data_IF_555755670707
#
_entry.id   IF_555755670707
#
_cell.length_a   1.000
_cell.length_b   1.000
_cell.length_c   1.000
_cell.angle_alpha   90.00
_cell.angle_beta   90.00
_cell.angle_gamma   90.00
#
_symmetry.space_group_name_H-M   'P 1'
#
loop_
_entity.id
_entity.type
_entity.pdbx_description
1 polymer ?
#
# COMPACT_ATOMS: atom_id res chain seq x y z
N UNK A 1 24.75 -3.40 18.12
CA UNK A 1 24.79 -3.76 16.19
C UNK A 1 23.61 -3.39 15.48
N UNK A 2 23.93 -3.13 14.69
CA UNK A 2 22.97 -2.83 13.71
C UNK A 2 21.86 -4.42 12.74
N UNK A 3 21.12 -3.74 12.84
CA UNK A 3 19.72 -5.09 12.17
C UNK A 3 20.14 -5.19 10.42
N UNK A 4 20.43 -4.07 9.77
CA UNK A 4 20.32 -3.86 8.67
C UNK A 4 21.63 -3.77 8.05
N UNK A 5 21.65 -3.78 6.73
CA UNK A 5 23.13 -3.70 6.21
C UNK A 5 23.02 -2.50 5.67
N UNK A 6 22.30 -1.16 5.98
CA UNK A 6 21.85 -0.25 5.70
C UNK A 6 22.30 0.98 7.20
N UNK A 7 23.40 2.22 7.06
CA UNK A 7 23.00 3.13 8.09
C UNK A 7 22.75 4.26 8.02
N UNK A 8 21.70 5.06 8.23
CA UNK A 8 21.28 6.37 7.90
C UNK A 8 21.95 7.30 9.10
N UNK A 9 22.75 7.79 9.39
CA UNK A 9 23.05 8.96 11.01
C UNK A 9 21.75 9.66 10.85
N UNK A 10 21.55 9.94 12.23
CA UNK A 10 19.48 10.95 12.73
C UNK A 10 20.48 12.04 12.34
N UNK A 11 21.72 12.58 12.43
CA UNK A 11 22.05 13.76 12.66
C UNK A 11 22.96 14.07 11.38
N UNK A 12 23.14 15.19 10.90
CA UNK A 12 24.73 15.76 10.05
C UNK A 12 25.91 15.55 10.26
N UNK A 13 27.05 14.95 9.52
CA UNK A 13 27.75 15.11 9.76
C UNK A 13 28.46 16.86 9.52
N UNK A 14 29.64 17.87 10.04
CA UNK A 14 29.79 18.82 9.97
C UNK A 14 31.09 18.53 8.62
N UNK A 15 31.58 19.60 8.04
CA UNK A 15 32.10 19.72 6.30
C UNK A 15 33.47 18.89 6.80
N UNK A 16 33.93 18.41 6.17
CA UNK A 16 35.18 17.32 6.44
C UNK A 16 35.21 16.57 6.00
N UNK A 17 36.44 15.66 6.29
CA UNK A 17 37.24 14.37 5.59
C UNK A 17 36.64 13.36 6.70
N UNK A 18 36.02 12.57 6.45
CA UNK A 18 35.69 10.70 7.38
C UNK A 18 36.06 9.92 6.81
N UNK A 19 36.38 8.97 7.93
CA UNK A 19 36.30 7.67 7.65
C UNK A 19 35.53 6.51 8.17
N UNK A 20 35.27 5.45 7.59
CA UNK A 20 34.55 4.50 8.51
C UNK A 20 34.81 2.89 7.90
N UNK A 21 34.36 2.05 8.86
CA UNK A 21 34.35 0.69 8.41
C UNK A 21 33.26 -0.17 9.04
N UNK A 22 32.79 -0.91 8.39
CA UNK A 22 31.81 -1.85 9.02
C UNK A 22 32.40 -3.21 9.45
N UNK A 23 32.29 -3.75 10.39
CA UNK A 23 32.51 -5.51 10.84
C UNK A 23 30.36 -6.40 10.95
N UNK A 24 30.88 -7.30 10.27
CA UNK A 24 29.66 -8.56 10.46
C UNK A 24 30.71 -9.59 10.48
N UNK A 25 29.92 -10.78 11.23
CA UNK A 25 30.58 -12.52 11.13
C UNK A 25 31.58 -12.37 11.68
N UNK A 26 32.52 -11.53 11.79
CA UNK A 26 33.79 -11.49 12.64
C UNK A 26 34.80 -11.09 11.18
N UNK A 27 34.50 -10.33 10.31
CA UNK A 27 34.93 -9.76 9.45
C UNK A 27 34.72 -8.85 8.93
N UNK A 28 35.78 -7.60 8.50
CA UNK A 28 35.97 -6.23 9.21
C UNK A 28 36.54 -5.79 7.30
N UNK A 29 35.99 -4.38 7.23
CA UNK A 29 36.15 -3.70 6.00
C UNK A 29 37.96 -3.59 6.18
N UNK A 30 38.22 -2.86 5.35
CA UNK A 30 39.30 -1.73 5.06
C UNK A 30 38.64 -0.80 5.46
N UNK A 31 39.34 0.58 5.72
CA UNK A 31 38.46 1.65 6.13
C UNK A 31 38.67 2.25 4.50
N UNK A 32 37.02 2.92 4.68
CA UNK A 32 36.22 3.61 3.56
C UNK A 32 36.87 5.12 3.94
N UNK A 33 36.55 6.32 2.99
CA UNK A 33 36.93 7.60 3.02
C UNK A 33 35.50 8.11 2.22
N UNK A 34 35.27 9.25 3.07
CA UNK A 34 34.31 10.32 2.47
C UNK A 34 34.40 11.67 2.35
N UNK A 35 34.05 12.62 1.88
CA UNK A 35 34.11 14.34 2.12
C UNK A 35 32.66 14.81 2.17
N UNK A 36 32.54 15.67 3.20
CA UNK A 36 31.29 16.37 3.33
C UNK A 36 31.53 17.90 3.20
N UNK A 37 31.19 18.47 1.67
CA UNK A 37 31.94 19.98 1.18
C UNK A 37 31.26 20.82 2.02
N UNK A 38 31.71 22.18 2.38
CA UNK A 38 30.64 22.84 3.02
C UNK A 38 29.95 23.56 2.58
N UNK A 39 29.12 23.27 1.55
CA UNK A 39 28.40 23.36 0.87
C UNK A 39 27.01 22.47 0.69
N UNK A 40 27.61 21.58 0.96
CA UNK A 40 26.60 19.82 1.47
C UNK A 40 25.61 19.86 1.72
N UNK A 41 23.90 19.78 1.19
CA UNK A 41 22.73 19.76 1.73
C UNK A 41 23.28 18.86 2.67
N UNK A 42 22.10 19.91 3.92
CA UNK A 42 21.63 19.45 4.98
C UNK A 42 20.50 18.55 5.18
N UNK A 43 20.53 17.29 5.29
CA UNK A 43 19.22 16.69 5.21
C UNK A 43 19.50 15.69 6.63
N UNK A 44 18.42 15.85 8.12
CA UNK A 44 17.93 15.36 9.11
C UNK A 44 17.08 14.20 8.87
N UNK A 45 16.84 13.56 8.68
CA UNK A 45 16.01 12.64 9.00
C UNK A 45 14.88 11.85 10.33
N UNK A 46 14.73 12.56 11.12
CA UNK A 46 13.92 12.12 12.49
C UNK A 46 13.64 10.68 12.39
N UNK A 47 14.04 9.96 13.51
CA UNK A 47 13.70 8.31 13.61
C UNK A 47 12.18 7.99 13.93
N UNK A 48 11.84 6.81 12.97
CA UNK A 48 10.48 6.71 12.81
C UNK A 48 8.95 6.74 14.05
N UNK A 49 9.95 6.58 15.05
CA UNK A 49 9.13 6.46 16.55
C UNK A 49 8.72 7.77 16.82
N UNK A 50 9.35 9.28 16.11
CA UNK A 50 9.25 10.39 16.38
C UNK A 50 7.99 10.91 15.27
N UNK A 51 7.90 10.24 14.07
CA UNK A 51 7.04 10.55 13.01
C UNK A 51 5.64 9.97 13.66
N UNK A 52 5.75 8.83 13.82
CA UNK A 52 4.49 7.53 14.18
C UNK A 52 3.99 8.59 15.57
N UNK A 53 4.99 9.38 16.45
CA UNK A 53 4.28 10.65 17.65
C UNK A 53 3.16 11.25 17.21
N UNK A 54 3.85 11.79 15.97
CA UNK A 54 3.20 13.29 14.95
C UNK A 54 2.10 12.50 14.54
N UNK A 55 1.24 11.29 14.02
CA UNK A 55 0.16 10.82 12.99
C UNK A 55 -0.75 10.93 14.41
N UNK A 56 -1.99 11.44 13.93
CA UNK A 56 -3.09 11.50 14.01
C UNK A 56 -3.66 10.40 14.28
N UNK A 57 -4.30 10.02 15.87
CA UNK A 57 -4.76 8.92 16.01
C UNK A 57 -5.94 8.54 15.47
N UNK A 58 -6.97 9.34 15.09
CA UNK A 58 -8.36 9.48 13.92
C UNK A 58 -7.63 9.24 12.22
N UNK A 59 -8.63 8.77 11.31
CA UNK A 59 -8.58 8.80 10.17
C UNK A 59 -9.54 9.70 9.57
N UNK A 60 -9.20 10.11 8.19
CA UNK A 60 -8.30 9.84 7.33
C UNK A 60 -6.77 10.44 7.69
N UNK A 61 -5.76 9.44 7.56
CA UNK A 61 -4.25 9.90 7.42
C UNK A 61 -3.65 9.94 6.16
N UNK A 62 -4.08 9.58 4.88
CA UNK A 62 -3.42 9.11 3.99
C UNK A 62 -3.84 9.91 3.19
N UNK A 63 -3.42 10.97 2.48
CA UNK A 63 -3.29 12.35 1.93
C UNK A 63 -4.42 13.44 2.69
N UNK A 64 -4.64 13.26 3.76
CA UNK A 64 -5.37 14.30 4.55
C UNK A 64 -5.42 13.73 5.85
N UNK A 65 -6.04 14.28 6.74
CA UNK A 65 -6.14 14.18 8.59
C UNK A 65 -7.68 14.52 8.71
N UNK A 66 -8.27 14.19 9.80
CA UNK A 66 -9.44 14.17 9.91
C UNK A 66 -9.79 15.67 10.29
N UNK A 67 -8.96 16.45 10.84
CA UNK A 67 -9.22 18.02 10.76
C UNK A 67 -9.36 18.38 9.49
N UNK A 68 -8.62 18.23 8.38
CA UNK A 68 -9.16 19.08 7.10
C UNK A 68 -10.08 18.53 6.31
N UNK A 69 -10.87 17.42 7.09
CA UNK A 69 -12.19 16.71 5.98
C UNK A 69 -13.35 18.00 5.94
N UNK A 70 -13.62 18.83 6.76
CA UNK A 70 -15.12 19.84 6.37
C UNK A 70 -14.32 20.50 5.48
N UNK A 71 -13.62 21.55 5.88
CA UNK A 71 -12.76 22.64 4.61
C UNK A 71 -13.19 21.96 3.50
N UNK A 72 -12.38 20.63 3.42
CA UNK A 72 -11.74 19.67 2.06
C UNK A 72 -13.90 19.78 1.46
N UNK A 73 -14.68 19.08 2.64
CA UNK A 73 -16.06 19.26 1.74
C UNK A 73 -16.76 20.65 1.41
N UNK A 74 -16.35 21.06 1.94
CA UNK A 74 -16.62 22.87 1.58
C UNK A 74 -16.06 23.37 0.19
N UNK A 75 -15.07 22.98 0.00
CA UNK A 75 -14.08 23.44 -1.17
C UNK A 75 -14.64 22.34 -2.02
N UNK A 76 -14.95 21.10 -2.02
CA UNK A 76 -15.68 20.58 -3.05
C UNK A 76 -16.96 20.78 -3.49
N UNK A 77 -17.78 21.07 -2.84
CA UNK A 77 -19.10 21.62 -2.66
C UNK A 77 -19.16 22.90 -3.37
N UNK A 78 -18.17 23.32 -3.52
CA UNK A 78 -18.03 24.73 -4.31
C UNK A 78 -17.45 24.74 -5.42
N UNK A 79 -16.60 23.71 -5.86
CA UNK A 79 -16.03 23.45 -7.29
C UNK A 79 -17.03 23.17 -8.39
N UNK A 80 -17.00 23.59 -9.26
CA UNK A 80 -17.00 23.48 -11.06
C UNK A 80 -16.44 22.77 -11.78
N UNK A 81 -15.71 22.14 -11.25
CA UNK A 81 -14.64 21.37 -11.81
C UNK A 81 -15.25 19.93 -12.87
N UNK A 82 -15.22 19.87 -14.20
CA UNK A 82 -15.08 19.04 -14.46
C UNK A 82 -15.26 17.16 -13.90
N UNK A 83 -13.94 17.50 -13.41
CA UNK A 83 -13.40 16.22 -12.44
C UNK A 83 -14.17 15.81 -11.53
N UNK A 84 -14.88 17.15 -10.83
CA UNK A 84 -16.16 16.70 -9.60
C UNK A 84 -17.08 15.97 -10.52
N UNK A 85 -17.50 15.85 -11.39
CA UNK A 85 -18.67 15.25 -12.53
C UNK A 85 -17.99 14.31 -12.18
N UNK A 86 -17.58 13.97 -13.19
CA UNK A 86 -17.23 12.89 -13.72
C UNK A 86 -16.78 11.94 -12.17
N UNK A 87 -16.18 12.22 -11.01
CA UNK A 87 -15.84 11.47 -9.58
C UNK A 87 -17.62 11.07 -9.36
N UNK A 88 -18.52 11.24 -9.19
CA UNK A 88 -19.73 11.64 -8.98
C UNK A 88 -20.56 10.87 -9.79
N UNK A 89 -20.17 10.81 -11.32
CA UNK A 89 -20.68 9.79 -11.89
C UNK A 89 -19.96 8.47 -11.92
N UNK A 90 -18.83 8.55 -11.85
CA UNK A 90 -18.11 7.20 -11.88
C UNK A 90 -18.68 6.06 -10.29
N UNK A 91 -18.65 7.17 -9.20
CA UNK A 91 -19.41 5.87 -7.86
C UNK A 91 -20.52 6.21 -8.12
N UNK A 92 -21.63 6.95 -8.38
CA UNK A 92 -22.93 6.68 -8.84
C UNK A 92 -23.11 5.33 -9.85
N UNK A 93 -22.10 5.00 -10.78
CA UNK A 93 -22.28 4.08 -11.62
C UNK A 93 -21.49 2.84 -10.77
N UNK A 94 -20.80 2.91 -9.84
CA UNK A 94 -19.79 2.06 -9.10
C UNK A 94 -21.03 1.60 -8.15
N UNK A 95 -21.93 2.31 -7.55
CA UNK A 95 -22.98 1.69 -6.34
C UNK A 95 -24.35 1.06 -7.15
N UNK A 96 -23.83 0.89 -8.15
CA UNK A 96 -25.09 -0.10 -8.79
C UNK A 96 -24.33 -1.51 -9.35
N UNK A 97 -23.23 -1.74 -9.60
CA UNK A 97 -22.25 -2.68 -9.51
C UNK A 97 -22.09 -3.87 -8.37
N UNK A 98 -21.83 -4.91 -8.92
CA UNK A 98 -21.73 -5.47 -7.51
C UNK A 98 -20.74 -5.23 -6.97
N UNK A 99 -20.88 -5.73 -5.42
CA UNK A 99 -19.41 -5.02 -4.27
C UNK A 99 -18.83 -6.64 -3.62
N UNK A 100 -18.91 -7.68 -4.64
CA UNK A 100 -18.48 -9.25 -3.98
C UNK A 100 -17.47 -8.98 -5.13
N UNK A 101 -16.26 -9.51 -4.92
CA UNK A 101 -15.42 -10.50 -6.01
C UNK A 101 -14.86 -11.69 -5.42
N UNK A 102 -15.22 -12.99 -6.04
CA UNK A 102 -14.61 -14.17 -5.58
C UNK A 102 -13.22 -14.24 -6.16
N UNK A 103 -12.40 -15.06 -5.16
CA UNK A 103 -11.62 -15.50 -5.07
C UNK A 103 -11.09 -15.81 -6.26
N UNK A 104 -9.52 -15.51 -6.97
CA UNK A 104 -9.46 -16.32 -8.38
C UNK A 104 -8.70 -17.67 -8.69
N UNK A 105 -9.14 -18.36 -9.63
CA UNK A 105 -8.48 -19.85 -9.60
C UNK A 105 -6.82 -19.45 -9.54
N UNK A 106 -5.95 -20.47 -8.82
CA UNK A 106 -4.64 -20.57 -9.47
C UNK A 106 -4.27 -20.55 -10.73
N UNK A 107 -2.93 -19.63 -11.45
CA UNK A 107 -2.72 -19.61 -12.18
C UNK A 107 -2.06 -20.99 -13.07
N UNK A 108 -2.31 -21.34 -13.84
CA UNK A 108 -1.71 -22.65 -14.48
C UNK A 108 0.11 -22.57 -14.45
N UNK A 109 0.75 -23.57 -14.98
CA UNK A 109 1.83 -23.29 -15.15
C UNK A 109 2.41 -22.41 -16.13
N UNK A 110 3.07 -21.28 -15.88
CA UNK A 110 3.89 -20.43 -17.31
C UNK A 110 4.54 -21.18 -18.00
N UNK A 111 5.30 -22.16 -17.66
CA UNK A 111 6.26 -22.96 -18.79
C UNK A 111 5.40 -24.57 -19.31
N UNK A 112 4.36 -24.45 -18.82
CA UNK A 112 3.69 -25.46 -19.69
C UNK A 112 2.50 -25.18 -20.86
N UNK A 113 1.93 -24.28 -20.37
CA UNK A 113 0.80 -23.39 -21.29
C UNK A 113 1.14 -22.11 -21.09
N UNK A 114 1.79 -21.29 -21.64
CA UNK A 114 1.80 -19.79 -21.61
C UNK A 114 0.24 -18.91 -21.88
N UNK A 115 -0.53 -20.00 -22.82
CA UNK A 115 -1.46 -18.86 -23.79
C UNK A 115 -3.04 -19.10 -22.52
N UNK A 116 -3.11 -20.35 -21.38
CA UNK A 116 -3.70 -20.87 -20.60
C UNK A 116 -3.59 -19.58 -19.65
N UNK A 117 -1.97 -19.77 -19.62
CA UNK A 117 -1.94 -18.70 -17.97
C UNK A 117 -2.19 -17.47 -17.91
N UNK A 118 -2.04 -16.84 -19.51
CA UNK A 118 -1.98 -15.35 -19.87
C UNK A 118 -3.33 -14.79 -19.88
N UNK A 119 -4.49 -16.00 -20.28
CA UNK A 119 -6.00 -15.51 -20.30
C UNK A 119 -6.71 -15.56 -19.29
N UNK A 120 -5.99 -16.22 -17.63
CA UNK A 120 -6.48 -15.97 -16.34
C UNK A 120 -5.68 -14.48 -15.72
N UNK A 121 -4.61 -14.98 -15.69
CA UNK A 121 -3.91 -13.82 -15.42
C UNK A 121 -3.95 -12.42 -15.67
N UNK A 122 -4.31 -12.35 -17.33
CA UNK A 122 -5.14 -11.03 -17.55
C UNK A 122 -5.99 -10.30 -17.07
N UNK A 123 -7.30 -11.76 -16.86
CA UNK A 123 -8.45 -11.50 -16.21
C UNK A 123 -8.67 -10.86 -15.14
N UNK A 124 -7.72 -11.94 -14.29
CA UNK A 124 -7.18 -11.72 -12.52
C UNK A 124 -6.87 -10.04 -12.27
N UNK A 125 -5.41 -9.73 -13.39
CA UNK A 125 -5.36 -8.16 -13.36
C UNK A 125 -6.26 -7.04 -13.51
N UNK A 126 -6.77 -7.59 -14.11
CA UNK A 126 -7.47 -6.11 -14.68
C UNK A 126 -9.28 -5.96 -13.88
N UNK A 127 -9.31 -7.44 -13.09
CA UNK A 127 -11.22 -7.52 -12.00
C UNK A 127 -10.57 -6.86 -11.19
N UNK A 128 -9.07 -7.39 -10.41
CA UNK A 128 -9.17 -6.82 -9.33
C UNK A 128 -8.67 -5.99 -9.05
N UNK A 129 -7.86 -5.51 -9.91
CA UNK A 129 -7.72 -3.44 -9.78
C UNK A 129 -8.37 -2.96 -9.98
N UNK A 130 -9.42 -3.15 -11.06
CA UNK A 130 -10.95 -2.23 -11.55
C UNK A 130 -11.51 -2.73 -10.12
N UNK A 131 -11.59 -3.48 -8.98
CA UNK A 131 -12.77 -3.82 -8.43
C UNK A 131 -12.26 -2.52 -6.91
N UNK A 132 -11.09 -3.17 -6.63
CA UNK A 132 -10.11 -2.12 -5.80
C UNK A 132 -9.64 -0.49 -5.68
N UNK A 133 -9.77 -0.26 -7.22
CA UNK A 133 -9.88 1.31 -7.77
C UNK A 133 -11.32 1.47 -7.07
N UNK A 134 -12.44 0.67 -7.94
CA UNK A 134 -13.52 0.75 -7.64
C UNK A 134 -13.64 1.24 -6.01
N UNK A 135 -13.37 0.74 -5.10
CA UNK A 135 -13.59 0.82 -3.52
C UNK A 135 -12.80 2.20 -3.22
N UNK A 136 -11.79 2.76 -3.98
CA UNK A 136 -11.03 3.74 -3.57
C UNK A 136 -11.98 4.84 -3.82
N UNK A 137 -12.43 5.44 -5.33
CA UNK A 137 -13.13 5.82 -5.95
C UNK A 137 -14.51 6.19 -5.22
N UNK A 138 -15.31 5.26 -4.93
CA UNK A 138 -15.98 5.01 -3.62
C UNK A 138 -15.89 5.85 -2.46
N UNK A 139 -15.22 5.45 -1.71
CA UNK A 139 -14.15 6.04 -0.60
C UNK A 139 -14.11 7.60 -0.86
N UNK A 140 -13.36 7.80 -1.85
CA UNK A 140 -13.22 9.22 -2.14
C UNK A 140 -14.54 9.68 -2.08
N UNK A 141 -15.28 9.77 -3.19
CA UNK A 141 -16.31 10.59 -3.27
C UNK A 141 -17.51 10.38 -1.81
N UNK A 142 -17.33 9.29 -1.05
CA UNK A 142 -17.92 9.81 0.34
C UNK A 142 -17.13 10.63 1.17
N UNK A 143 -15.69 10.85 1.09
CA UNK A 143 -14.80 11.54 1.87
C UNK A 143 -15.08 13.50 1.57
N UNK A 144 -15.46 13.87 -0.16
CA UNK A 144 -15.99 14.79 -0.09
C UNK A 144 -17.14 15.22 -0.28
N UNK A 145 -17.85 14.22 -0.01
CA UNK A 145 -19.63 14.06 -0.33
C UNK A 145 -19.95 14.42 1.53
N UNK A 146 -19.99 13.24 1.76
CA UNK A 146 -20.04 12.84 3.50
C UNK A 146 -21.43 11.80 2.86
N UNK A 147 -21.63 11.20 1.83
CA UNK A 147 -22.88 10.30 1.29
C UNK A 147 -22.34 9.09 1.91
N UNK A 148 -23.49 8.38 2.58
CA UNK A 148 -22.25 7.19 3.50
C UNK A 148 -22.97 6.13 2.63
N UNK A 149 -23.69 6.13 1.12
CA UNK A 149 -23.74 5.14 0.98
C UNK A 149 -22.35 4.62 -0.14
N UNK A 150 -21.72 6.13 -0.22
CA UNK A 150 -20.65 5.08 -0.92
C UNK A 150 -19.61 4.73 -0.02
N UNK A 151 -19.54 5.00 1.49
CA UNK A 151 -18.96 4.61 2.06
C UNK A 151 -18.93 2.99 2.31
N UNK A 152 -20.28 2.98 2.71
CA UNK A 152 -20.77 1.32 2.78
C UNK A 152 -20.77 0.63 1.73
N UNK A 153 -20.69 1.27 0.28
CA UNK A 153 -20.04 0.52 -0.79
C UNK A 153 -18.46 -0.12 -1.24
N UNK A 154 -17.71 1.17 -0.45
CA UNK A 154 -16.50 0.94 -0.42
C UNK A 154 -15.94 -0.36 1.03
N UNK A 155 -16.89 -0.35 1.85
CA UNK A 155 -16.47 -0.91 3.23
C UNK A 155 -16.85 -2.78 2.59
N UNK A 156 -17.90 -2.70 1.86
CA UNK A 156 -18.26 -4.00 0.77
C UNK A 156 -17.04 -4.79 0.25
N UNK A 157 -17.11 -3.87 -0.77
CA UNK A 157 -15.70 -4.00 -1.67
C UNK A 157 -14.38 -4.41 -0.83
N UNK A 158 -13.71 -3.44 0.17
CA UNK A 158 -12.84 -3.84 0.65
C UNK A 158 -13.18 -5.25 1.77
N UNK A 159 -13.67 -5.53 2.48
CA UNK A 159 -14.42 -6.67 2.87
C UNK A 159 -14.28 -8.15 2.77
N UNK A 160 -14.88 -7.58 1.16
CA UNK A 160 -14.96 -8.83 0.01
C UNK A 160 -13.88 -9.60 -0.34
N UNK A 161 -12.37 -8.53 -0.62
CA UNK A 161 -11.54 -8.74 -0.98
C UNK A 161 -10.59 -9.15 0.26
N UNK A 162 -10.76 -8.95 0.90
CA UNK A 162 -9.96 -9.13 2.34
C UNK A 162 -10.57 -11.11 2.41
N UNK A 163 -11.46 -11.43 1.99
CA UNK A 163 -11.85 -12.52 2.32
C UNK A 163 -10.60 -13.56 1.24
N UNK A 164 -9.81 -13.34 0.19
CA UNK A 164 -8.80 -13.64 -0.69
C UNK A 164 -8.04 -14.31 0.58
N UNK A 165 -7.73 -15.95 0.44
CA UNK A 165 -6.50 -15.94 0.81
C UNK A 165 -5.15 -15.31 0.74
N UNK A 166 -4.51 -14.55 1.50
CA UNK A 166 -3.20 -14.00 1.01
C UNK A 166 -1.94 -14.95 0.87
N UNK A 167 -2.15 -16.14 1.10
CA UNK A 167 -1.00 -17.10 0.81
C UNK A 167 -1.68 -18.26 -0.05
N UNK A 168 -2.73 -17.84 -0.95
CA UNK A 168 -3.91 -18.66 -1.87
C UNK A 168 -3.28 -18.27 -3.39
N UNK A 169 -4.29 -18.32 -4.43
CA UNK A 169 -4.23 -17.94 -5.14
C UNK A 169 -3.66 -16.42 -6.16
N UNK A 170 -3.95 -15.54 -4.40
CA UNK A 170 -3.42 -13.78 -4.41
C UNK A 170 -2.28 -13.55 -3.83
N UNK A 171 -0.96 -14.70 -3.91
CA UNK A 171 -0.53 -14.58 -2.91
C UNK A 171 0.76 -14.04 -3.91
N UNK A 172 2.02 -13.39 -3.46
CA UNK A 172 2.78 -12.03 -4.27
C UNK A 172 3.92 -12.61 -5.20
N UNK A 173 4.31 -14.07 -4.77
CA UNK A 173 4.90 -15.15 -5.68
C UNK A 173 4.44 -15.62 -6.57
N UNK A 174 3.24 -15.94 -6.33
CA UNK A 174 2.22 -16.65 -7.09
C UNK A 174 1.62 -15.98 -8.41
N UNK A 175 1.02 -14.75 -7.74
CA UNK A 175 0.32 -13.91 -8.40
C UNK A 175 0.06 -12.26 -8.14
N UNK A 176 1.55 -11.77 -8.36
CA UNK A 176 2.01 -10.41 -7.97
C UNK A 176 0.26 -9.25 -8.17
N UNK A 177 0.09 -9.55 -9.53
CA UNK A 177 -0.99 -8.39 -9.83
C UNK A 177 -2.57 -8.74 -8.89
N UNK A 178 -2.80 -9.60 -8.21
CA UNK A 178 -3.85 -10.30 -7.97
C UNK A 178 -3.45 -9.51 -6.07
N UNK A 179 -2.05 -9.34 -5.61
CA UNK A 179 -1.74 -9.00 -4.33
C UNK A 179 -1.82 -7.34 -4.39
N UNK A 180 -0.78 -6.92 -5.81
CA UNK A 180 -0.62 -5.38 -5.74
C UNK A 180 -1.96 -4.68 -6.02
N UNK A 181 -3.09 -5.01 -6.23
CA UNK A 181 -4.42 -4.39 -6.22
C UNK A 181 -4.71 -3.84 -5.18
N UNK A 182 -4.88 -4.67 -4.29
CA UNK A 182 -5.40 -4.42 -2.71
C UNK A 182 -4.03 -3.59 -2.33
N UNK A 183 -2.69 -3.59 -2.15
CA UNK A 183 -1.88 -2.71 -1.12
C UNK A 183 -1.70 -1.52 -2.09
N UNK A 184 -1.94 -1.55 -3.30
CA UNK A 184 -1.65 0.18 -4.18
C UNK A 184 -2.66 0.77 -4.07
N UNK A 185 -4.27 0.63 -3.68
CA UNK A 185 -5.28 1.17 -3.66
C UNK A 185 -6.14 0.83 -2.34
N UNK A 186 -6.04 -0.13 -1.95
CA UNK A 186 -6.83 -0.50 -0.41
C UNK A 186 -6.61 0.31 0.69
N UNK A 187 -5.54 0.28 0.80
CA UNK A 187 -5.38 1.26 2.09
C UNK A 187 -6.24 3.04 2.25
N UNK A 188 -6.28 3.30 1.12
CA UNK A 188 -6.93 5.00 0.91
C UNK A 188 -7.97 4.37 0.84
N UNK A 189 -8.94 3.74 0.57
CA UNK A 189 -10.34 2.83 0.53
C UNK A 189 -10.40 3.06 1.83
N UNK A 190 -9.63 1.92 2.64
CA UNK A 190 -9.72 1.93 4.25
C UNK A 190 -9.60 2.92 5.25
N UNK A 191 -8.62 3.46 4.94
CA UNK A 191 -8.91 4.99 5.60
C UNK A 191 -9.36 5.73 5.82
N UNK A 192 -10.20 6.29 4.57
CA UNK A 192 -11.29 7.20 3.94
C UNK A 192 -12.03 6.65 4.79
N UNK A 193 -12.98 5.48 4.82
CA UNK A 193 -14.07 4.60 5.33
C UNK A 193 -14.00 4.27 6.54
N UNK A 194 -12.80 4.29 7.24
CA UNK A 194 -12.54 3.20 8.27
C UNK A 194 -13.76 3.54 9.37
N UNK A 195 -14.36 4.52 9.49
CA UNK A 195 -15.28 4.73 10.69
C UNK A 195 -16.80 4.20 10.40
N UNK A 196 -16.75 3.58 9.06
CA UNK A 196 -17.98 2.74 8.16
C UNK A 196 -17.95 1.23 8.35
N UNK A 197 -17.00 0.86 8.42
CA UNK A 197 -16.73 -0.69 8.42
C UNK A 197 -17.00 -1.10 9.91
N UNK A 198 -17.97 -2.62 9.85
CA UNK A 198 -18.54 -2.77 11.10
C UNK A 198 -17.03 -3.96 11.96
N UNK A 199 -17.56 -3.82 12.78
CA UNK A 199 -15.82 -4.73 13.58
C UNK A 199 -15.90 -6.02 12.97
N UNK A 200 -16.87 -6.89 12.68
CA UNK A 200 -16.18 -7.77 12.01
C UNK A 200 -15.55 -7.56 10.29
N UNK A 201 -15.85 -6.78 9.36
CA UNK A 201 -15.25 -6.04 8.14
C UNK A 201 -13.73 -5.65 8.48
N UNK A 202 -13.92 -5.18 9.71
CA UNK A 202 -12.54 -4.42 10.00
C UNK A 202 -11.67 -5.44 10.62
N UNK A 203 -11.90 -5.96 11.54
CA UNK A 203 -11.14 -7.04 11.59
C UNK A 203 -10.40 -7.85 10.05
N UNK A 204 -11.25 -8.62 9.91
CA UNK A 204 -11.01 -9.34 8.34
C UNK A 204 -9.72 -8.56 7.51
N UNK A 205 -10.50 -7.09 7.09
CA UNK A 205 -9.33 -6.62 6.36
C UNK A 205 -7.89 -5.82 7.42
N UNK A 206 -8.07 -5.92 8.47
CA UNK A 206 -7.01 -5.76 9.32
C UNK A 206 -6.13 -7.11 9.09
N UNK A 207 -6.76 -8.10 8.85
CA UNK A 207 -5.80 -9.45 9.55
C UNK A 207 -5.29 -9.60 7.58
N UNK A 208 -6.11 -9.47 7.03
CA UNK A 208 -5.52 -9.57 5.25
C UNK A 208 -4.34 -8.79 4.99
N UNK A 209 -4.51 -7.31 5.38
CA UNK A 209 -3.41 -6.15 5.10
C UNK A 209 -1.97 -6.26 5.80
N UNK A 210 -2.64 -6.75 7.12
CA UNK A 210 -1.35 -7.72 8.45
C UNK A 210 -0.52 -8.63 7.26
N UNK A 211 -1.15 -9.52 6.74
CA UNK A 211 -0.38 -10.81 6.17
C UNK A 211 -0.05 -10.53 5.00
N UNK A 212 -0.64 -10.18 3.88
CA UNK A 212 0.09 -9.36 2.73
C UNK A 212 0.79 -8.66 3.07
N UNK A 213 0.65 -7.63 4.06
CA UNK A 213 2.64 -6.77 4.49
C UNK A 213 3.43 -7.78 4.93
N UNK A 214 3.05 -8.72 5.31
CA UNK A 214 4.17 -9.45 6.07
C UNK A 214 5.05 -10.29 4.68
N UNK A 215 3.85 -10.54 3.86
CA UNK A 215 4.32 -11.95 3.21
C UNK A 215 5.38 -10.38 1.62
N UNK A 216 5.19 -9.29 1.50
CA UNK A 216 5.81 -8.36 1.40
C UNK A 216 7.52 -8.10 1.49
N UNK A 217 6.78 -8.03 3.45
CA UNK A 217 7.92 -7.62 4.00
C UNK A 217 9.45 -9.25 3.81
N UNK A 218 8.61 -10.07 3.93
CA UNK A 218 9.52 -10.96 3.68
C UNK A 218 10.71 -11.14 2.42
N UNK A 219 9.44 -10.71 0.98
CA UNK A 219 9.87 -11.21 0.13
C UNK A 219 11.18 -10.36 -0.51
N UNK A 220 11.01 -8.93 0.22
CA UNK A 220 11.89 -7.94 0.03
C UNK A 220 13.25 -8.01 1.09
N UNK A 221 13.30 -9.05 2.04
CA UNK A 221 13.88 -9.57 3.02
C UNK A 221 14.80 -10.61 1.94
N UNK A 222 14.11 -11.47 1.68
CA UNK A 222 15.13 -12.45 0.63
C UNK A 222 15.72 -12.03 -0.21
N UNK A 223 15.05 -10.69 -0.90
CA UNK A 223 15.95 -10.12 -1.71
C UNK A 223 17.02 -9.57 -1.60
N UNK A 224 17.03 -9.14 -0.64
CA UNK A 224 18.53 -8.31 -0.12
C UNK A 224 19.08 -9.36 0.69
N UNK A 225 18.88 -10.55 1.56
CA UNK A 225 19.91 -11.77 1.86
C UNK A 225 20.78 -12.63 0.70
N UNK A 226 19.91 -11.97 -0.41
CA UNK A 226 20.72 -12.94 -1.68
C UNK A 226 20.23 -14.24 -1.72
N UNK A 227 19.32 -15.09 -1.01
CA UNK A 227 18.68 -15.76 -0.62
C UNK A 227 17.26 -16.21 -1.39
N UNK A 228 17.68 -15.77 -2.70
CA UNK A 228 16.60 -15.84 -3.97
C UNK A 228 15.99 -17.62 -4.32
N UNK A 229 15.64 -18.45 -3.46
CA UNK A 229 14.89 -19.51 -3.69
C UNK A 229 13.77 -18.99 -4.46
N UNK A 230 13.93 -18.17 -5.38
CA UNK A 230 12.50 -18.08 -6.32
C UNK A 230 13.40 -18.70 -7.61
N UNK A 231 13.49 -19.95 -7.72
CA UNK A 231 13.62 -20.07 -9.61
C UNK A 231 12.51 -20.29 -10.17
N UNK A 232 12.49 -19.62 -11.01
CA UNK A 232 11.92 -19.18 -12.04
C UNK A 232 11.47 -20.64 -12.65
N UNK A 233 10.64 -21.68 -12.12
CA UNK A 233 10.54 -23.76 -12.54
C UNK A 233 9.11 -23.23 -12.45
#
# INVERSE_FOLDING_TARGET
DLTEPVYLPEKAFAPGRYFWRWESGGEQSEPFTFEIAPGAVTLEIPPAAEWLARFAAGHPRIYGTPGQVADLRARFAQSTSPTKDKLLADAAWLLGESHHLAEPPFLPDINRDYEAWFAIWYEILWDSRAFVKGAETLALAYLLTGDVRFARAACARMASIAQWDPDGSSEVNHNSEAHMSVIWHGPKACDWVWEHFTDDERAVVVAQFRRRGQNQFNRAQDRLSGDDRAGLS
#
